data_IF_080435451958
#
_entry.id   IF_080435451958
#
_cell.length_a   1.000
_cell.length_b   1.000
_cell.length_c   1.000
_cell.angle_alpha   90.00
_cell.angle_beta   90.00
_cell.angle_gamma   90.00
#
_symmetry.space_group_name_H-M   'P 1'
#
loop_
_entity.id
_entity.type
_entity.pdbx_description
1 polymer ?
#
# COMPACT_ATOMS: atom_id res chain seq x y z
N UNK A 1 -16.10 -4.60 -1.04
CA UNK A 1 -14.78 -4.57 -2.35
C UNK A 1 -15.08 -3.10 -2.66
N UNK A 2 -13.79 -2.60 -3.03
CA UNK A 2 -13.70 -0.74 -3.41
C UNK A 2 -13.25 -0.85 -4.88
N UNK A 3 -13.55 0.26 -5.60
CA UNK A 3 -13.11 0.45 -7.11
C UNK A 3 -12.32 1.51 -6.77
N UNK A 4 -11.54 2.33 -7.47
CA UNK A 4 -10.91 3.23 -7.64
C UNK A 4 -11.95 4.37 -8.80
N UNK A 5 -11.85 5.74 -8.22
CA UNK A 5 -11.68 6.91 -8.59
C UNK A 5 -11.07 7.72 -8.80
N UNK A 6 -11.09 8.12 -9.56
CA UNK A 6 -9.24 8.98 -9.61
C UNK A 6 -8.12 8.10 -8.73
N UNK A 7 -7.74 9.12 -8.23
CA UNK A 7 -6.31 8.37 -7.32
C UNK A 7 -6.90 7.47 -5.75
N UNK A 8 -8.61 7.78 -5.49
CA UNK A 8 -9.27 7.32 -4.53
C UNK A 8 -9.58 6.20 -4.69
N UNK A 9 -9.81 5.14 -3.36
CA UNK A 9 -10.97 4.20 -2.93
C UNK A 9 -12.23 4.57 -2.94
N UNK A 10 -13.46 4.44 -3.70
CA UNK A 10 -14.76 3.59 -3.12
C UNK A 10 -15.57 2.14 -2.61
N UNK A 11 -16.61 2.38 -2.33
CA UNK A 11 -16.96 1.97 -2.26
C UNK A 11 -17.56 0.91 -3.60
N UNK A 12 -17.31 -0.29 -4.57
CA UNK A 12 -18.27 -0.74 -5.43
C UNK A 12 -19.95 -0.80 -5.28
N UNK A 13 -20.15 -0.69 -6.50
CA UNK A 13 -22.08 -1.19 -6.51
C UNK A 13 -21.33 -2.48 -7.93
N UNK A 14 -23.15 -2.43 -7.83
CA UNK A 14 -23.30 -3.75 -8.36
C UNK A 14 -23.26 -3.52 -9.93
N UNK A 15 -23.08 -2.02 -10.15
CA UNK A 15 -23.19 -1.36 -11.95
C UNK A 15 -21.61 -1.27 -12.16
N UNK A 16 -21.25 -1.87 -11.41
CA UNK A 16 -18.76 -1.07 -11.69
C UNK A 16 -18.29 -2.38 -12.19
N UNK A 17 -17.75 -2.52 -13.08
CA UNK A 17 -17.43 -4.03 -14.18
C UNK A 17 -16.34 -3.96 -13.38
N UNK A 18 -15.15 -2.95 -13.26
CA UNK A 18 -13.73 -3.42 -12.72
C UNK A 18 -13.86 -3.03 -10.73
N UNK A 19 -13.04 -4.40 -9.99
CA UNK A 19 -13.15 -4.08 -8.79
C UNK A 19 -11.20 -4.29 -8.43
N UNK A 20 -11.44 -3.05 -8.02
CA UNK A 20 -9.76 -3.24 -7.53
C UNK A 20 -9.53 -4.00 -6.85
N UNK A 21 -10.13 -4.37 -5.85
CA UNK A 21 -9.70 -5.50 -5.05
C UNK A 21 -10.72 -6.00 -3.92
N UNK A 22 -10.13 -6.07 -2.77
CA UNK A 22 -10.57 -6.00 -1.48
C UNK A 22 -10.38 -5.85 -0.24
N UNK A 23 -10.56 -4.82 0.52
CA UNK A 23 -9.70 -4.73 2.10
C UNK A 23 -9.41 -5.39 2.42
N UNK A 24 -7.94 -5.62 2.90
CA UNK A 24 -7.19 -6.47 3.94
C UNK A 24 -6.99 -6.11 5.28
N UNK A 25 -7.64 -7.20 5.89
CA UNK A 25 -7.31 -7.35 7.39
C UNK A 25 -5.66 -7.35 7.58
N UNK A 26 -5.36 -8.48 6.78
CA UNK A 26 -4.08 -9.39 7.28
C UNK A 26 -3.05 -9.08 6.21
N UNK A 27 -2.75 -7.96 5.16
CA UNK A 27 -1.88 -8.06 4.19
C UNK A 27 -0.14 -8.85 4.74
N UNK A 28 0.19 -9.75 3.60
CA UNK A 28 1.25 -10.39 3.88
C UNK A 28 2.80 -9.58 3.45
N UNK A 29 2.21 -8.64 2.07
CA UNK A 29 3.12 -7.68 1.87
C UNK A 29 2.18 -6.52 1.53
N UNK A 30 2.83 -5.28 1.89
CA UNK A 30 2.19 -4.16 1.94
C UNK A 30 3.08 -3.10 1.26
N UNK A 31 2.59 -2.72 -0.19
CA UNK A 31 3.75 -1.66 -0.92
C UNK A 31 2.98 -0.24 -0.22
N UNK A 32 3.36 1.02 -0.60
CA UNK A 32 3.42 2.68 -0.55
C UNK A 32 2.72 2.84 1.43
N UNK A 33 3.36 2.17 2.10
CA UNK A 33 3.33 2.51 3.57
C UNK A 33 3.84 3.58 3.86
N UNK A 34 5.01 3.95 3.57
CA UNK A 34 6.33 4.91 4.16
C UNK A 34 6.03 5.01 5.83
N UNK A 35 6.75 3.97 6.23
CA UNK A 35 6.08 3.55 7.91
C UNK A 35 7.51 4.60 8.58
N UNK A 36 8.79 4.56 7.90
CA UNK A 36 9.88 4.60 8.55
C UNK A 36 10.07 6.29 7.74
N UNK A 37 9.40 6.92 6.83
CA UNK A 37 10.40 8.37 6.12
C UNK A 37 8.77 8.75 5.48
N UNK A 38 8.81 9.90 6.08
CA UNK A 38 7.73 10.56 4.87
C UNK A 38 7.66 10.03 3.31
N UNK A 39 6.55 10.23 3.46
CA UNK A 39 6.20 9.60 1.59
C UNK A 39 6.65 10.31 0.62
N UNK A 40 7.13 11.75 1.02
CA UNK A 40 7.40 12.24 -0.55
C UNK A 40 9.31 13.32 0.46
N UNK A 41 10.00 12.35 1.19
CA UNK A 41 10.99 12.80 2.00
C UNK A 41 12.17 13.68 0.89
N UNK A 42 12.45 12.27 -0.26
CA UNK A 42 12.90 12.78 -1.72
C UNK A 42 12.61 13.04 -2.52
N UNK A 43 13.45 14.19 -3.45
CA UNK A 43 12.78 14.40 -4.88
C UNK A 43 13.46 13.15 -5.59
N UNK A 44 12.11 12.73 -6.41
CA UNK A 44 12.10 11.40 -7.47
C UNK A 44 12.04 12.29 -8.86
N UNK A 45 12.31 11.84 -9.68
CA UNK A 45 11.70 11.63 -11.04
C UNK A 45 10.68 11.56 -11.53
N UNK A 46 10.21 11.51 -12.47
CA UNK A 46 8.83 11.32 -13.81
C UNK A 46 8.45 9.79 -13.42
N UNK A 47 9.54 8.63 -13.54
CA UNK A 47 9.03 6.90 -12.77
C UNK A 47 9.13 6.87 -11.32
N UNK A 48 9.25 8.00 -10.24
CA UNK A 48 9.60 7.72 -8.83
C UNK A 48 10.88 7.34 -8.31
N UNK A 49 11.56 7.32 -9.52
CA UNK A 49 13.16 6.58 -8.69
C UNK A 49 13.87 8.22 -7.92
N UNK A 50 14.48 7.86 -6.90
CA UNK A 50 15.22 9.01 -5.75
C UNK A 50 16.37 8.98 -6.18
N UNK A 51 16.20 10.69 -6.78
CA UNK A 51 17.58 11.44 -6.92
C UNK A 51 18.53 11.38 -5.98
N UNK A 52 19.60 11.07 -6.65
CA UNK A 52 21.07 11.11 -5.46
C UNK A 52 21.72 11.60 -5.79
N UNK A 53 22.42 12.24 -5.03
CA UNK A 53 24.20 13.10 -5.23
C UNK A 53 25.13 12.72 -4.57
N UNK A 54 26.43 12.80 -4.86
CA UNK A 54 27.51 12.67 -4.39
C UNK A 54 28.40 13.65 -4.03
N UNK A 55 28.52 13.47 -2.62
CA UNK A 55 28.72 14.43 -1.68
C UNK A 55 30.41 14.42 -1.44
N UNK A 56 31.35 15.33 -1.53
CA UNK A 56 31.98 15.05 -0.57
C UNK A 56 32.69 15.22 0.56
N UNK A 57 33.08 14.08 1.87
CA UNK A 57 33.50 14.06 3.21
C UNK A 57 34.85 14.70 3.69
N UNK A 58 34.94 15.43 3.92
CA UNK A 58 36.71 15.56 4.16
C UNK A 58 36.63 14.49 5.11
N UNK A 59 38.28 14.65 5.66
CA UNK A 59 39.03 13.80 6.79
C UNK A 59 38.31 14.41 7.95
N UNK A 60 37.92 13.86 8.89
CA UNK A 60 37.99 14.30 10.15
C UNK A 60 38.89 13.73 11.22
N UNK A 61 40.23 15.03 11.54
CA UNK A 61 40.86 14.95 12.31
C UNK A 61 41.11 15.45 13.90
N UNK A 62 41.60 14.16 14.40
CA UNK A 62 41.53 14.66 16.20
C UNK A 62 42.50 15.83 16.62
N UNK A 63 42.84 16.39 17.64
CA UNK A 63 43.24 17.90 18.14
C UNK A 63 44.73 17.54 17.82
N UNK A 64 45.19 16.31 17.63
CA UNK A 64 46.66 16.35 17.86
C UNK A 64 46.54 15.96 15.82
N UNK A 65 45.61 15.86 15.13
CA UNK A 65 45.68 15.52 13.81
C UNK A 65 46.03 14.41 13.18
N UNK A 66 45.81 13.61 14.10
CA UNK A 66 45.21 11.97 13.88
C UNK A 66 44.06 12.08 13.04
N UNK A 67 44.34 11.14 12.03
CA UNK A 67 42.79 11.23 10.87
C UNK A 67 41.85 10.22 12.17
N UNK A 68 40.76 10.44 12.39
CA UNK A 68 39.77 9.87 13.56
C UNK A 68 38.70 9.14 12.05
N UNK A 69 38.28 9.48 10.86
CA UNK A 69 37.52 9.48 9.46
C UNK A 69 38.35 9.81 8.35
N UNK A 70 38.49 8.38 7.49
CA UNK A 70 39.08 9.33 6.00
C UNK A 70 38.22 9.47 5.40
N UNK A 71 38.43 10.85 4.39
CA UNK A 71 38.14 11.78 3.68
C UNK A 71 37.48 10.49 2.64
N UNK A 72 35.88 10.70 2.15
CA UNK A 72 35.21 10.00 1.11
C UNK A 72 34.16 10.92 0.75
N UNK A 73 33.67 9.71 -0.46
CA UNK A 73 32.78 10.58 -1.44
C UNK A 73 31.35 9.52 -0.47
N UNK A 74 29.99 10.02 -0.47
CA UNK A 74 29.14 9.33 -0.12
C UNK A 74 28.28 9.96 -0.87
N UNK A 75 27.34 8.91 -1.83
CA UNK A 75 26.16 8.91 -2.28
C UNK A 75 24.94 8.74 -1.73
N UNK A 76 24.28 9.86 -1.74
CA UNK A 76 23.09 9.69 -0.86
C UNK A 76 21.77 11.00 -1.53
N UNK A 77 20.25 10.13 -0.78
CA UNK A 77 19.02 10.83 -2.01
C UNK A 77 19.58 12.21 -1.18
N UNK A 78 18.47 13.15 -2.48
CA UNK A 78 18.84 14.52 -2.33
C UNK A 78 17.16 14.70 -1.73
N UNK A 79 17.25 15.50 -0.82
CA UNK A 79 15.94 15.81 0.36
C UNK A 79 14.69 16.78 -0.48
N UNK A 80 14.01 16.80 -0.61
CA UNK A 80 12.96 17.79 -1.24
C UNK A 80 13.02 18.27 -0.36
N UNK A 81 12.85 19.85 -0.83
CA UNK A 81 13.02 21.66 -0.38
C UNK A 81 11.53 21.56 0.57
N UNK A 82 10.55 20.98 0.44
CA UNK A 82 9.32 20.90 1.15
C UNK A 82 9.29 19.92 2.14
N UNK A 83 10.42 18.88 2.74
CA UNK A 83 10.70 18.70 3.44
C UNK A 83 10.72 18.77 4.48
N UNK A 84 9.91 18.89 5.90
CA UNK A 84 10.28 19.81 7.11
C UNK A 84 10.44 18.80 8.15
N UNK A 85 11.58 18.68 8.54
CA UNK A 85 11.92 17.66 9.70
C UNK A 85 11.75 17.70 11.07
N UNK A 86 11.32 19.01 11.45
CA UNK A 86 10.84 19.21 12.53
C UNK A 86 9.17 19.19 12.64
N UNK A 87 8.80 18.71 11.26
CA UNK A 87 7.04 18.23 11.55
C UNK A 87 6.68 16.28 11.56
N UNK A 88 5.88 15.96 12.79
CA UNK A 88 5.46 14.88 13.09
C UNK A 88 4.96 14.26 12.40
N UNK A 89 5.75 13.24 11.88
CA UNK A 89 5.00 12.41 10.58
C UNK A 89 4.15 11.12 11.37
N UNK A 90 2.72 10.94 10.66
CA UNK A 90 1.76 10.17 10.84
C UNK A 90 1.95 9.02 9.55
N UNK A 91 2.36 7.78 9.61
CA UNK A 91 2.73 6.81 8.50
C UNK A 91 1.33 6.63 8.20
N UNK A 92 1.34 6.19 6.87
CA UNK A 92 -0.46 5.72 6.36
C UNK A 92 -0.97 4.77 6.86
N UNK A 93 -0.62 3.81 7.31
CA UNK A 93 -0.71 2.73 8.42
C UNK A 93 -1.82 3.24 9.16
N UNK A 94 -1.54 4.47 10.03
CA UNK A 94 -2.00 5.00 11.42
C UNK A 94 -3.65 6.43 10.84
N UNK A 95 -3.41 5.74 10.11
CA UNK A 95 -4.53 7.10 9.25
C UNK A 95 -5.36 6.92 8.69
N UNK A 96 -6.60 7.23 8.89
CA UNK A 96 -8.01 6.55 8.64
C UNK A 96 -8.60 6.52 7.04
N UNK A 97 -8.01 7.34 6.46
CA UNK A 97 -8.25 7.82 5.17
C UNK A 97 -7.55 6.79 3.93
N UNK A 98 -6.50 5.85 4.79
CA UNK A 98 -5.83 4.92 3.91
C UNK A 98 -6.15 3.47 4.49
N UNK A 99 -6.58 2.38 3.57
CA UNK A 99 -6.81 1.15 3.80
C UNK A 99 -5.94 0.15 2.57
N UNK A 100 -5.23 -0.96 3.56
CA UNK A 100 -4.96 -1.59 2.32
C UNK A 100 -5.34 -2.55 1.86
N UNK A 101 -5.48 -2.61 -0.10
CA UNK A 101 -6.33 -3.58 -0.97
C UNK A 101 -5.77 -4.43 -1.44
N UNK A 102 -5.68 -5.51 -0.84
CA UNK A 102 -5.71 -6.52 -1.04
C UNK A 102 -6.03 -7.03 -2.83
N UNK A 103 -5.25 -6.97 -3.48
CA UNK A 103 -4.85 -6.85 -5.35
C UNK A 103 -4.11 -8.68 -5.69
N UNK A 104 -4.37 -9.82 -4.70
CA UNK A 104 -4.35 -10.95 -5.31
C UNK A 104 -3.92 -11.52 -3.96
N UNK A 105 -4.28 -13.18 -4.41
CA UNK A 105 -4.14 -13.84 -3.22
C UNK A 105 -5.26 -14.18 -2.66
N UNK A 106 -5.62 -14.87 -1.41
CA UNK A 106 -6.32 -15.48 -0.74
C UNK A 106 -7.25 -14.74 0.29
N UNK A 107 -8.38 -14.17 0.06
CA UNK A 107 -8.77 -12.90 0.79
C UNK A 107 -10.04 -12.74 1.57
N UNK A 108 -10.44 -12.72 2.36
CA UNK A 108 -11.71 -12.52 3.12
C UNK A 108 -12.76 -11.65 2.69
N UNK A 109 -14.11 -11.80 2.64
CA UNK A 109 -14.52 -10.67 2.30
C UNK A 109 -16.37 -11.25 2.93
N UNK A 110 -17.17 -9.98 3.03
CA UNK A 110 -18.25 -9.91 3.60
C UNK A 110 -19.46 -10.23 2.50
N UNK A 111 -20.00 -11.79 2.78
CA UNK A 111 -21.49 -12.29 2.45
C UNK A 111 -22.57 -12.64 2.80
N UNK A 112 -23.20 -12.29 2.88
CA UNK A 112 -24.64 -12.49 3.48
C UNK A 112 -25.18 -14.03 3.45
N UNK A 113 -24.86 -15.50 3.15
CA UNK A 113 -25.17 -16.40 2.83
C UNK A 113 -25.37 -16.48 1.23
N UNK A 114 -25.53 -15.60 0.01
CA UNK A 114 -25.76 -15.76 -1.48
C UNK A 114 -25.24 -16.58 -1.70
N UNK A 115 -23.28 -16.53 -1.68
CA UNK A 115 -22.48 -17.09 -1.89
C UNK A 115 -22.20 -18.58 -2.33
N UNK A 116 -21.79 -19.36 -3.27
CA UNK A 116 -21.32 -20.82 -2.93
C UNK A 116 -20.40 -21.54 -3.35
N UNK A 117 -19.44 -21.77 -2.68
CA UNK A 117 -18.27 -22.39 -2.28
C UNK A 117 -17.95 -23.18 -3.80
N UNK A 118 -17.08 -22.67 -4.50
CA UNK A 118 -16.96 -23.23 -5.76
C UNK A 118 -18.38 -22.19 -6.95
N UNK A 119 -18.89 -21.55 -6.36
CA UNK A 119 -19.32 -20.01 -7.47
C UNK A 119 -18.44 -19.15 -8.06
N UNK A 120 -18.87 -17.76 -8.01
CA UNK A 120 -18.45 -17.04 -8.43
C UNK A 120 -18.86 -15.30 -7.51
N UNK A 121 -18.63 -14.70 -7.08
CA UNK A 121 -19.26 -13.60 -6.41
C UNK A 121 -18.97 -12.44 -7.03
N UNK A 122 -19.55 -10.83 -7.12
CA UNK A 122 -19.47 -9.68 -7.35
C UNK A 122 -20.16 -9.22 -6.27
N UNK A 123 -19.74 -7.33 -6.37
CA UNK A 123 -20.01 -6.93 -5.07
C UNK A 123 -21.57 -6.40 -5.36
N UNK A 124 -22.71 -6.14 -4.58
CA UNK A 124 -23.59 -5.38 -4.72
C UNK A 124 -23.49 -3.74 -4.42
N UNK A 125 -24.25 -3.11 -4.00
CA UNK A 125 -24.93 -1.85 -4.25
C UNK A 125 -24.11 -1.04 -2.86
N UNK A 126 -23.82 -1.58 -1.43
CA UNK A 126 -23.27 -2.01 -0.62
C UNK A 126 -21.38 -2.50 -0.60
N UNK A 127 -21.28 -3.01 -1.78
CA UNK A 127 -19.47 -3.51 -2.09
C UNK A 127 -19.67 -4.92 -0.91
N UNK A 128 -20.31 -5.69 -0.83
CA UNK A 128 -20.85 -6.64 -0.20
C UNK A 128 -21.03 -8.15 -1.30
N UNK A 129 -19.75 -8.69 -1.33
CA UNK A 129 -19.99 -9.95 -1.93
C UNK A 129 -21.55 -10.58 -2.34
N UNK A 130 -21.74 -11.19 -3.21
CA UNK A 130 -23.21 -10.93 -3.87
C UNK A 130 -22.85 -12.93 -4.73
N UNK A 131 -23.71 -14.01 -4.88
CA UNK A 131 -23.49 -14.74 -6.12
C UNK A 131 -23.84 -14.52 -6.94
N UNK A 132 -22.79 -14.50 -8.55
CA UNK A 132 -22.61 -14.19 -9.65
C UNK A 132 -22.60 -15.59 -10.34
N UNK A 133 -22.42 -15.42 -11.59
CA UNK A 133 -21.67 -16.14 -12.71
C UNK A 133 -20.42 -15.78 -13.00
N UNK A 134 -20.03 -14.75 -12.58
CA UNK A 134 -18.61 -14.23 -12.91
C UNK A 134 -18.01 -13.56 -11.73
N UNK A 135 -16.77 -13.48 -11.87
CA UNK A 135 -16.03 -12.24 -10.53
C UNK A 135 -14.97 -13.62 -9.92
N UNK A 136 -15.05 -12.80 -8.49
CA UNK A 136 -13.59 -13.68 -7.56
C UNK A 136 -14.58 -15.06 -7.31
N UNK A 137 -13.70 -15.85 -7.43
CA UNK A 137 -14.02 -17.43 -7.39
C UNK A 137 -13.79 -17.61 -5.47
N UNK A 138 -15.42 -18.08 -5.40
CA UNK A 138 -15.39 -18.86 -3.98
C UNK A 138 -14.61 -20.17 -3.53
N UNK A 139 -13.73 -20.07 -2.43
CA UNK A 139 -12.95 -21.03 -1.92
C UNK A 139 -13.72 -22.10 -0.65
N UNK A 140 -14.11 -21.32 -0.24
CA UNK A 140 -14.70 -21.72 1.11
C UNK A 140 -16.24 -20.73 1.99
N UNK A 141 -16.96 -21.19 2.55
CA UNK A 141 -17.47 -20.54 3.59
C UNK A 141 -17.13 -20.48 4.94
N UNK A 142 -16.80 -19.51 5.41
CA UNK A 142 -15.57 -19.35 6.87
C UNK A 142 -17.05 -19.36 8.00
N UNK A 143 -18.26 -18.44 7.56
CA UNK A 143 -19.03 -18.55 8.53
C UNK A 143 -20.73 -17.63 7.47
N UNK A 144 -21.07 -17.67 8.23
CA UNK A 144 -22.75 -16.88 7.90
C UNK A 144 -22.78 -15.83 6.97
N UNK A 145 -21.59 -14.23 7.49
CA UNK A 145 -21.39 -13.13 7.20
C UNK A 145 -20.00 -13.25 6.11
N UNK A 146 -19.13 -14.43 6.30
CA UNK A 146 -18.09 -14.52 5.72
C UNK A 146 -17.51 -15.48 4.40
N UNK A 147 -16.89 -15.24 3.47
CA UNK A 147 -16.38 -16.24 2.42
C UNK A 147 -15.10 -15.94 2.21
N UNK A 148 -14.25 -16.78 1.77
CA UNK A 148 -12.67 -16.67 1.37
C UNK A 148 -13.28 -17.15 -0.40
N UNK A 149 -12.13 -16.36 -0.80
CA UNK A 149 -11.99 -15.82 -2.26
C UNK A 149 -10.62 -15.62 -2.96
N UNK A 150 -10.60 -16.21 -4.13
CA UNK A 150 -9.01 -16.11 -4.71
C UNK A 150 -9.04 -14.91 -5.88
N UNK A 151 -8.23 -14.24 -5.28
CA UNK A 151 -7.80 -12.74 -6.71
C UNK A 151 -6.87 -13.37 -7.35
N UNK A 152 -7.10 -13.19 -8.57
CA UNK A 152 -5.30 -13.66 -9.42
C UNK A 152 -5.32 -12.61 -10.41
#
# INVERSE_FOLDING_TARGET
MPILDGDKVRKATSTDDYILGIVSVNPSVVGDRYQDQWANMYVTNEWGEVKKETVHIPALLNAERKEITPERDETRPVLNPNYDSNEEYTSREKRPEWSPIGMMGKLLVRDYGTSSVNGYCKPNDNGVATSLVEGYRVMERISETIIRVLIK
#
